data_IF_374293400988
#
_entry.id   IF_374293400988
#
_cell.length_a   1.000
_cell.length_b   1.000
_cell.length_c   1.000
_cell.angle_alpha   90.00
_cell.angle_beta   90.00
_cell.angle_gamma   90.00
#
_symmetry.space_group_name_H-M   'P 1'
#
loop_
_entity.id
_entity.type
_entity.pdbx_description
1 polymer ?
#
# COMPACT_ATOMS: atom_id res chain seq x y z
N UNK A 1 1.99 28.17 2.27
CA UNK A 1 2.70 27.08 2.88
C UNK A 1 1.31 25.97 2.87
N UNK A 2 1.54 24.60 2.77
CA UNK A 2 0.64 23.55 3.15
C UNK A 2 1.46 22.80 4.01
N UNK A 3 0.14 21.63 4.84
CA UNK A 3 0.00 20.89 5.81
C UNK A 3 -0.01 19.87 5.48
N UNK A 4 0.77 18.62 5.15
CA UNK A 4 -0.10 17.20 5.29
C UNK A 4 0.39 16.42 6.73
N UNK A 5 -0.63 16.00 6.66
CA UNK A 5 -0.82 14.86 7.83
C UNK A 5 -1.04 13.56 7.34
N UNK A 6 0.27 12.86 7.49
CA UNK A 6 0.04 11.30 7.33
C UNK A 6 0.04 9.98 8.17
N UNK A 7 -0.55 9.51 8.37
CA UNK A 7 -0.81 8.31 9.40
C UNK A 7 -0.53 7.04 8.92
N UNK A 8 0.58 6.72 9.23
CA UNK A 8 1.08 4.96 9.01
C UNK A 8 0.42 3.91 9.67
N UNK A 9 -0.50 3.41 9.16
CA UNK A 9 -1.75 2.89 9.65
C UNK A 9 -1.06 0.43 9.35
N UNK A 10 -0.27 0.62 10.52
CA UNK A 10 0.00 -0.49 10.40
C UNK A 10 0.02 -1.03 11.73
N UNK A 11 0.29 -2.38 11.61
CA UNK A 11 -0.04 -3.58 13.19
C UNK A 11 0.88 -3.02 14.39
N UNK A 12 0.22 -3.52 15.48
CA UNK A 12 0.64 -2.92 16.93
C UNK A 12 1.84 -3.41 17.08
N UNK A 13 2.95 -2.22 17.24
CA UNK A 13 4.72 -2.58 17.65
C UNK A 13 5.05 -3.87 16.81
N UNK A 14 4.99 -3.58 15.50
CA UNK A 14 6.01 -4.48 14.39
C UNK A 14 7.69 -4.42 14.75
N UNK A 15 7.93 -3.27 15.81
CA UNK A 15 9.45 -3.47 16.10
C UNK A 15 9.50 -5.14 16.84
N UNK A 16 8.73 -5.38 17.46
CA UNK A 16 9.00 -6.91 18.06
C UNK A 16 8.57 -7.80 17.00
N UNK A 17 9.27 -9.05 17.50
CA UNK A 17 9.28 -9.78 16.74
C UNK A 17 8.41 -10.74 16.55
N UNK A 18 7.70 -11.15 18.26
CA UNK A 18 6.39 -11.55 18.39
C UNK A 18 5.13 -11.09 18.10
N UNK A 19 5.09 -9.71 18.29
CA UNK A 19 4.28 -8.93 17.08
C UNK A 19 3.93 -9.04 16.13
N UNK A 20 5.26 -8.89 15.53
CA UNK A 20 5.07 -9.03 13.63
C UNK A 20 4.49 -11.03 13.68
N UNK A 21 4.72 -11.89 14.43
CA UNK A 21 3.95 -12.77 14.17
C UNK A 21 2.23 -13.12 14.30
N UNK A 22 2.15 -12.30 15.19
CA UNK A 22 1.19 -12.60 16.11
C UNK A 22 0.29 -11.12 16.52
N UNK A 23 0.14 -10.23 15.44
CA UNK A 23 -0.18 -8.68 15.17
C UNK A 23 -1.48 -8.81 15.42
N UNK A 24 -1.89 -7.26 16.12
CA UNK A 24 -2.60 -6.80 16.59
C UNK A 24 -3.18 -5.50 16.38
N UNK A 25 -4.63 -4.86 16.07
CA UNK A 25 -4.65 -3.31 15.70
C UNK A 25 -5.62 -2.43 16.50
N UNK A 26 -5.11 -2.64 17.81
CA UNK A 26 -5.86 -1.67 18.62
C UNK A 26 -5.68 -0.36 18.48
N UNK A 27 -4.40 0.00 17.96
CA UNK A 27 -4.43 1.55 17.51
C UNK A 27 -5.54 1.57 15.96
N UNK A 28 -5.09 0.73 15.34
CA UNK A 28 -6.20 1.26 13.97
C UNK A 28 -7.96 1.17 14.81
N UNK A 29 -7.66 0.42 15.89
CA UNK A 29 -9.29 0.60 15.92
C UNK A 29 -9.71 1.42 17.23
N UNK A 30 -8.74 2.32 17.54
CA UNK A 30 -8.69 3.50 18.16
C UNK A 30 -8.57 4.94 17.20
N UNK A 31 -8.26 4.59 15.98
CA UNK A 31 -8.47 5.85 14.80
C UNK A 31 -9.74 7.04 15.11
N UNK A 32 -11.11 6.41 14.83
CA UNK A 32 -12.23 6.79 15.07
C UNK A 32 -12.01 8.35 16.11
N UNK A 33 -11.03 8.21 17.23
CA UNK A 33 -10.81 9.34 17.89
C UNK A 33 -10.27 10.07 17.79
N UNK A 34 -8.68 9.84 16.58
CA UNK A 34 -7.99 10.62 16.44
C UNK A 34 -8.76 11.53 15.29
N UNK A 35 -9.26 10.62 13.96
CA UNK A 35 -10.10 11.05 13.22
C UNK A 35 -11.07 12.58 13.35
N UNK A 36 -11.89 12.14 14.67
CA UNK A 36 -12.50 12.95 14.89
C UNK A 36 -11.89 14.39 15.66
N UNK A 37 -10.54 14.28 16.05
CA UNK A 37 -9.60 14.96 16.32
C UNK A 37 -9.00 15.94 15.31
N UNK A 38 -8.66 15.20 14.38
CA UNK A 38 -8.48 16.25 12.99
C UNK A 38 -9.57 17.16 12.33
N UNK A 39 -10.97 16.78 12.26
CA UNK A 39 -12.02 16.73 12.38
C UNK A 39 -12.54 18.39 12.73
N UNK A 40 -12.36 18.40 13.86
CA UNK A 40 -12.28 19.77 14.75
C UNK A 40 -11.24 20.68 14.70
N UNK A 41 -10.15 20.18 14.24
CA UNK A 41 -9.09 21.25 13.32
C UNK A 41 -9.01 21.52 11.89
N UNK A 42 -10.23 20.89 10.97
CA UNK A 42 -10.36 20.76 9.90
C UNK A 42 -8.91 20.59 8.80
N UNK A 43 -8.65 19.14 9.60
CA UNK A 43 -7.13 18.49 9.09
C UNK A 43 -7.88 17.44 8.20
N UNK A 44 -7.50 17.35 7.19
CA UNK A 44 -7.86 15.37 5.89
C UNK A 44 -6.72 15.06 5.85
N UNK A 45 -6.39 14.43 6.89
CA UNK A 45 -5.27 12.87 7.10
C UNK A 45 -5.72 12.53 6.24
N UNK A 46 -4.39 11.79 5.71
CA UNK A 46 -4.05 10.49 4.50
C UNK A 46 -3.51 9.26 5.31
N UNK A 47 -4.69 8.15 5.06
CA UNK A 47 -4.33 7.16 6.64
C UNK A 47 -3.46 6.11 5.00
N UNK A 48 -1.95 6.09 5.51
CA UNK A 48 -1.41 4.75 4.44
C UNK A 48 -1.39 3.79 5.41
N UNK A 49 -2.24 2.73 4.06
CA UNK A 49 -2.26 1.44 4.84
C UNK A 49 -1.99 -0.10 4.87
N UNK A 50 -1.37 -0.76 5.84
CA UNK A 50 -0.43 -2.07 5.39
C UNK A 50 -1.52 -2.99 4.79
N UNK A 51 -0.94 -4.05 4.01
CA UNK A 51 -1.78 -5.57 3.62
C UNK A 51 -2.69 -6.26 4.56
N UNK A 52 -2.11 -6.75 5.55
CA UNK A 52 -2.60 -6.99 7.06
C UNK A 52 -3.94 -6.22 7.62
N UNK A 53 -3.61 -4.34 7.46
CA UNK A 53 -4.73 -4.07 7.80
C UNK A 53 -5.57 -3.77 7.12
N UNK A 54 -5.61 -3.77 5.82
CA UNK A 54 -6.43 -3.78 4.37
C UNK A 54 -6.79 -5.24 4.88
N UNK A 55 -6.75 -6.27 5.37
CA UNK A 55 -7.58 -7.66 5.29
C UNK A 55 -8.03 -8.07 6.76
N UNK A 56 -8.26 -7.43 8.36
CA UNK A 56 -8.14 -7.32 8.92
C UNK A 56 -9.93 -6.86 8.71
N UNK A 57 -11.05 -7.98 9.39
CA UNK A 57 -12.08 -7.22 8.93
C UNK A 57 -12.86 -6.13 10.26
N UNK A 58 -12.01 -6.11 10.77
CA UNK A 58 -12.60 -4.87 11.98
C UNK A 58 -11.56 -3.71 11.94
N UNK A 59 -10.56 -3.80 11.27
CA UNK A 59 -9.77 -2.51 10.88
C UNK A 59 -10.55 -2.09 9.45
N UNK A 60 -11.20 -3.42 8.84
CA UNK A 60 -11.45 -2.33 7.46
C UNK A 60 -12.89 -1.92 7.47
N UNK A 61 -13.62 -2.63 8.89
CA UNK A 61 -14.81 -1.61 8.98
C UNK A 61 -14.66 -0.15 9.93
N UNK A 62 -13.53 0.17 10.76
CA UNK A 62 -13.21 1.21 10.80
C UNK A 62 -12.66 2.40 10.22
N UNK A 63 -12.10 1.49 8.94
CA UNK A 63 -11.53 2.56 7.72
C UNK A 63 -12.47 2.68 6.77
N UNK A 64 -13.64 1.95 6.79
CA UNK A 64 -15.00 2.38 5.78
C UNK A 64 -15.86 3.87 6.65
N UNK A 65 -15.69 3.29 7.73
CA UNK A 65 -16.10 4.41 8.42
C UNK A 65 -15.60 5.88 8.79
N UNK A 66 -14.31 5.88 8.85
CA UNK A 66 -13.72 6.89 8.23
C UNK A 66 -13.64 7.69 7.28
N UNK A 67 -13.79 6.71 6.02
CA UNK A 67 -13.56 7.00 4.75
C UNK A 67 -15.35 7.49 4.10
N UNK A 68 -16.28 7.15 4.85
CA UNK A 68 -17.63 7.52 4.28
C UNK A 68 -18.18 9.22 5.02
N UNK A 69 -17.04 9.64 5.78
CA UNK A 69 -17.40 11.48 5.80
C UNK A 69 -16.52 12.47 4.32
N UNK A 70 -15.69 11.35 4.16
CA UNK A 70 -15.24 12.18 3.11
C UNK A 70 -13.71 13.04 2.76
N UNK A 71 -14.08 12.88 4.44
CA UNK A 71 -12.92 13.81 5.08
C UNK A 71 -11.57 13.37 5.29
N UNK A 72 -11.03 12.10 4.63
CA UNK A 72 -9.81 11.81 4.50
C UNK A 72 -9.35 10.85 3.31
N UNK A 73 -8.08 10.62 2.79
CA UNK A 73 -7.54 9.71 1.81
C UNK A 73 -7.09 8.45 2.61
N UNK A 74 -7.21 7.60 1.69
CA UNK A 74 -6.46 6.07 1.96
C UNK A 74 -5.39 5.88 0.50
N UNK A 75 -4.33 5.54 0.76
CA UNK A 75 -3.22 5.18 0.54
C UNK A 75 -2.64 4.32 1.13
N UNK A 76 -1.32 3.52 0.34
CA UNK A 76 -0.69 2.44 0.65
C UNK A 76 0.46 2.59 1.03
N UNK A 77 0.92 1.59 1.97
CA UNK A 77 1.83 1.50 3.34
C UNK A 77 2.74 -0.04 2.77
N UNK A 78 3.99 0.16 1.79
CA UNK A 78 3.84 -1.24 1.55
C UNK A 78 5.18 -1.65 2.65
N UNK A 79 5.14 -2.98 3.49
CA UNK A 79 6.06 -4.11 3.60
C UNK A 79 6.27 -5.16 3.43
N UNK A 80 7.07 -5.12 3.00
CA UNK A 80 8.23 -6.58 2.46
C UNK A 80 8.09 -7.46 2.80
N UNK A 81 7.96 -7.24 4.08
CA UNK A 81 7.75 -8.90 5.40
C UNK A 81 6.23 -9.32 5.20
N UNK A 82 5.48 -8.58 5.14
CA UNK A 82 4.31 -9.20 5.79
C UNK A 82 3.02 -8.83 4.10
N UNK A 83 3.25 -8.26 3.49
CA UNK A 83 2.47 -8.13 1.78
C UNK A 83 3.20 -9.06 0.54
N UNK A 84 2.11 -10.14 0.49
CA UNK A 84 2.24 -11.31 -0.26
C UNK A 84 2.69 -10.59 -1.78
N UNK A 85 3.63 -11.54 -2.38
CA UNK A 85 4.11 -12.57 -1.72
C UNK A 85 5.40 -12.17 -0.89
N UNK A 86 4.98 -13.21 0.32
CA UNK A 86 5.79 -13.29 1.37
C UNK A 86 5.98 -14.38 1.96
N UNK A 87 7.35 -14.74 3.01
CA UNK A 87 7.02 -15.95 3.51
C UNK A 87 7.04 -15.96 4.98
N UNK A 88 7.39 -16.92 5.87
CA UNK A 88 7.25 -16.56 7.23
C UNK A 88 8.57 -15.92 7.81
N UNK A 89 9.61 -16.62 6.80
CA UNK A 89 10.93 -15.91 6.79
C UNK A 89 10.99 -14.48 6.40
N UNK A 90 10.72 -14.01 6.05
CA UNK A 90 10.23 -12.31 5.30
C UNK A 90 9.79 -11.66 6.62
N UNK A 91 8.74 -12.30 7.22
CA UNK A 91 8.45 -11.33 8.54
C UNK A 91 9.90 -11.85 9.59
N UNK A 92 10.30 -12.81 9.80
CA UNK A 92 11.36 -12.71 11.24
C UNK A 92 12.66 -11.80 10.75
N UNK A 93 12.93 -11.77 9.29
CA UNK A 93 13.96 -11.06 8.82
C UNK A 93 13.61 -9.36 8.72
N UNK A 94 12.60 -9.23 8.64
CA UNK A 94 11.85 -7.87 8.38
C UNK A 94 12.60 -7.09 7.29
N UNK A 95 12.57 -7.54 5.59
CA UNK A 95 13.06 -6.68 4.60
C UNK A 95 12.76 -5.71 4.55
N UNK A 96 13.36 -4.38 4.45
CA UNK A 96 13.55 -3.45 3.75
C UNK A 96 13.28 -3.73 2.19
N UNK A 97 11.66 -2.53 1.45
CA UNK A 97 11.34 -2.78 0.13
C UNK A 97 12.84 -3.03 -0.98
N UNK A 98 13.60 -1.71 -0.63
CA UNK A 98 14.84 -1.86 -1.35
C UNK A 98 16.06 -2.53 -1.11
N UNK A 99 15.21 -4.00 -0.52
CA UNK A 99 16.10 -5.22 -0.70
C UNK A 99 15.66 -6.56 -1.56
N UNK A 100 14.29 -5.80 -2.13
CA UNK A 100 13.57 -6.84 -3.02
C UNK A 100 13.57 -6.82 -4.69
N UNK A 101 13.78 -7.78 -4.92
CA UNK A 101 14.30 -7.85 -6.64
C UNK A 101 12.56 -7.19 -7.25
N UNK A 102 12.83 -6.25 -8.20
CA UNK A 102 11.86 -5.57 -8.66
C UNK A 102 10.85 -6.72 -8.81
N UNK A 103 10.81 -7.63 -9.63
CA UNK A 103 9.53 -8.51 -9.94
C UNK A 103 9.02 -8.76 -8.85
N UNK A 104 9.22 -8.77 -7.82
CA UNK A 104 8.90 -9.32 -6.31
C UNK A 104 8.22 -8.02 -5.53
N UNK A 105 8.53 -6.47 -5.63
CA UNK A 105 7.93 -5.87 -5.43
C UNK A 105 6.84 -5.30 -6.41
N UNK A 106 6.91 -5.72 -7.36
CA UNK A 106 5.38 -5.25 -8.24
C UNK A 106 5.02 -6.04 -7.87
N UNK A 107 4.37 -7.47 -7.53
CA UNK A 107 4.00 -8.58 -7.39
C UNK A 107 3.48 -7.82 -5.94
N UNK A 108 3.71 -7.69 -4.76
CA UNK A 108 3.75 -7.32 -3.35
C UNK A 108 2.83 -5.59 -3.68
N UNK A 109 2.85 -5.04 -4.71
CA UNK A 109 2.48 -4.05 -4.81
C UNK A 109 1.38 -3.96 -5.55
N UNK A 110 1.22 -5.12 -6.34
CA UNK A 110 -0.43 -5.63 -6.69
C UNK A 110 -0.85 -5.66 -5.61
N UNK A 111 -0.82 -6.83 -5.38
CA UNK A 111 -1.54 -7.27 -4.02
C UNK A 111 -2.19 -6.55 -2.40
N UNK A 112 -1.80 -5.60 -2.55
CA UNK A 112 -1.78 -4.24 -1.15
C UNK A 112 -2.45 -3.74 -2.03
N UNK A 113 -2.40 -3.09 -3.28
CA UNK A 113 -3.42 -2.07 -3.86
C UNK A 113 -4.66 -3.19 -4.17
N UNK A 114 -5.15 -4.37 -4.31
CA UNK A 114 -6.04 -5.39 -4.66
C UNK A 114 -6.60 -5.60 -3.06
N UNK A 115 -6.25 -5.39 -2.31
CA UNK A 115 -6.40 -5.59 -0.84
C UNK A 115 -7.19 -4.74 -0.28
N UNK A 116 -6.48 -3.08 -0.60
CA UNK A 116 -6.94 -1.96 -0.66
C UNK A 116 -8.56 -1.30 -1.34
N UNK A 117 -8.29 -1.77 -2.43
CA UNK A 117 -9.40 -1.92 -3.50
C UNK A 117 -10.46 -3.00 -2.93
N UNK A 118 -10.72 -3.83 -2.32
CA UNK A 118 -11.91 -4.81 -1.87
C UNK A 118 -11.88 -4.39 -0.47
N UNK A 119 -11.19 -3.55 0.47
CA UNK A 119 -11.67 -2.66 2.04
C UNK A 119 -12.29 -2.00 1.65
N UNK A 120 -12.07 -1.03 0.88
CA UNK A 120 -12.52 0.40 0.59
C UNK A 120 -12.98 1.08 -0.14
N UNK A 121 -13.02 0.15 -1.37
CA UNK A 121 -13.63 0.34 -2.98
C UNK A 121 -13.00 1.17 -3.55
N UNK A 122 -11.63 1.36 -3.01
CA UNK A 122 -10.64 3.09 -3.53
C UNK A 122 -9.31 2.19 -3.63
N UNK A 123 -8.87 1.86 -4.99
CA UNK A 123 -7.59 1.99 -5.24
C UNK A 123 -6.35 3.06 -4.96
N UNK A 124 -5.38 2.97 -4.31
CA UNK A 124 -4.61 4.05 -4.04
C UNK A 124 -3.70 4.58 -5.60
N UNK A 125 -4.03 5.91 -5.33
CA UNK A 125 -3.38 5.88 -6.90
C UNK A 125 -1.99 6.64 -6.65
N UNK A 126 -1.11 5.83 -7.02
CA UNK A 126 0.36 6.55 -7.32
C UNK A 126 0.19 7.94 -8.34
N UNK A 127 -0.09 8.81 -8.05
CA UNK A 127 0.18 9.97 -8.81
C UNK A 127 1.87 10.41 -9.32
N UNK A 128 2.11 9.02 -10.47
CA UNK A 128 3.58 9.30 -11.14
C UNK A 128 3.61 10.40 -11.79
N UNK A 129 4.44 11.56 -12.12
CA UNK A 129 4.34 12.39 -13.62
C UNK A 129 4.69 11.96 -14.46
N UNK A 130 3.66 11.85 -15.12
CA UNK A 130 3.64 11.20 -16.49
C UNK A 130 5.06 11.09 -17.59
N UNK A 131 5.91 11.92 -16.97
CA UNK A 131 7.35 11.92 -17.16
C UNK A 131 7.84 10.49 -17.21
N UNK A 132 7.65 10.04 -16.33
CA UNK A 132 8.45 8.30 -15.65
C UNK A 132 7.43 7.35 -16.21
N UNK A 133 6.30 7.32 -17.36
CA UNK A 133 5.51 6.48 -18.13
C UNK A 133 6.63 5.59 -19.16
N UNK A 134 7.47 6.39 -19.65
CA UNK A 134 8.85 5.86 -20.18
C UNK A 134 9.81 4.84 -20.00
N UNK A 135 9.14 3.59 -19.53
CA UNK A 135 9.80 2.33 -19.60
C UNK A 135 9.13 1.16 -19.35
N UNK A 136 8.32 0.61 -20.49
CA UNK A 136 8.06 -0.59 -20.67
C UNK A 136 7.61 -0.32 -22.39
N UNK A 137 8.44 -0.58 -23.30
CA UNK A 137 7.84 -1.00 -24.86
C UNK A 137 9.09 -0.86 -25.76
N UNK A 138 10.19 -0.98 -25.69
CA UNK A 138 11.02 -1.78 -26.75
C UNK A 138 10.85 -2.34 -27.33
N UNK A 139 9.67 -3.12 -27.86
CA UNK A 139 8.92 -4.55 -28.72
C UNK A 139 10.29 -4.07 -29.73
N UNK A 140 10.84 -5.60 -29.87
CA UNK A 140 11.78 -5.12 -31.42
C UNK A 140 11.31 -5.08 -32.23
N UNK A 141 11.49 -4.30 -33.23
CA UNK A 141 11.01 -4.19 -34.58
C UNK A 141 12.00 -5.38 -35.32
N UNK A 142 11.43 -6.48 -36.09
CA UNK A 142 12.31 -7.22 -36.95
C UNK A 142 12.58 -6.27 -38.11
N UNK A 143 13.57 -6.65 -38.96
CA UNK A 143 13.99 -5.76 -40.47
C UNK A 143 13.01 -6.53 -41.22
N UNK A 144 12.75 -6.24 -42.04
CA UNK A 144 12.49 -6.78 -43.77
C UNK A 144 14.11 -7.30 -44.15
N UNK A 145 13.56 -8.29 -43.90
CA UNK A 145 14.62 -9.23 -45.22
C UNK A 145 13.92 -8.69 -46.40
N UNK A 146 14.48 -8.47 -47.71
CA UNK A 146 14.27 -8.48 -48.97
C UNK A 146 15.69 -9.90 -49.36
N UNK A 147 14.44 -10.82 -50.25
CA UNK A 147 15.49 -11.58 -50.67
C UNK A 147 14.64 -11.60 -52.07
N UNK A 148 15.45 -10.86 -53.76
CA UNK A 148 15.32 -11.10 -54.84
C UNK A 148 15.84 -12.51 -55.64
N UNK A 149 14.72 -12.94 -56.54
CA UNK A 149 15.23 -13.22 -57.63
C UNK A 149 14.25 -15.10 -57.17
N UNK A 150 13.97 -15.66 -57.90
CA UNK A 150 13.77 -16.14 -59.74
C UNK A 150 12.17 -15.47 -60.02
#
# INVERSE_FOLDING_TARGET
MFLLVGIDTEGDNQWDAAARANQRFENIYALPRLHALFARHGVRPTYVITYPVATDPRSVDVLRGLTAGGDCEIGAHHHAWETPPCTPEDVRRHPYAANLPLPRFEQQLASLTAAIDAAVGARPMFKSNPASRRCSTKGTRAAPTSSRRR
#
